data_IF_051514719651
#
_entry.id   IF_051514719651
#
_cell.length_a   1.000
_cell.length_b   1.000
_cell.length_c   1.000
_cell.angle_alpha   90.00
_cell.angle_beta   90.00
_cell.angle_gamma   90.00
#
_symmetry.space_group_name_H-M   'P 1'
#
loop_
_entity.id
_entity.type
_entity.pdbx_description
1 polymer ?
#
# COMPACT_ATOMS: atom_id res chain seq x y z
N UNK A 1 13.04 -68.37 6.66
CA UNK A 1 13.35 -67.40 5.87
C UNK A 1 12.82 -66.76 4.68
N UNK A 2 11.14 -66.74 5.00
CA UNK A 2 11.17 -65.78 3.66
C UNK A 2 10.11 -64.36 4.42
N UNK A 3 9.85 -64.58 5.63
CA UNK A 3 9.35 -62.95 5.85
C UNK A 3 10.48 -62.05 6.18
N UNK A 4 11.68 -62.38 6.24
CA UNK A 4 12.81 -61.41 6.77
C UNK A 4 13.13 -61.07 5.54
N UNK A 5 13.59 -61.45 4.59
CA UNK A 5 13.41 -60.65 2.87
C UNK A 5 12.35 -59.80 2.99
N UNK A 6 11.10 -59.96 3.06
CA UNK A 6 9.78 -59.00 2.64
C UNK A 6 9.87 -57.85 3.55
N UNK A 7 10.38 -58.15 4.84
CA UNK A 7 10.05 -57.21 5.90
C UNK A 7 11.31 -55.77 5.53
N UNK A 8 12.33 -56.33 4.97
CA UNK A 8 13.53 -55.88 4.38
C UNK A 8 13.47 -55.06 3.00
N UNK A 9 12.76 -55.74 1.78
CA UNK A 9 12.72 -54.85 0.58
C UNK A 9 11.29 -53.78 1.18
N UNK A 10 10.64 -54.21 2.02
CA UNK A 10 9.21 -53.04 2.47
C UNK A 10 10.40 -51.76 3.18
N UNK A 11 11.08 -51.91 4.21
CA UNK A 11 12.27 -50.80 4.50
C UNK A 11 12.72 -50.09 3.50
N UNK A 12 13.19 -50.88 2.47
CA UNK A 12 14.29 -50.03 1.24
C UNK A 12 13.31 -49.60 0.50
N UNK A 13 11.87 -50.03 -0.11
CA UNK A 13 11.25 -49.41 -0.93
C UNK A 13 10.63 -48.11 0.08
N UNK A 14 10.49 -48.02 0.97
CA UNK A 14 10.09 -46.86 2.13
C UNK A 14 10.85 -45.75 2.64
N UNK A 15 12.10 -45.81 2.37
CA UNK A 15 13.25 -45.27 2.58
C UNK A 15 13.66 -44.91 0.90
N UNK A 16 13.52 -45.73 -0.03
CA UNK A 16 13.58 -44.76 -1.87
C UNK A 16 11.80 -43.65 -1.56
N UNK A 17 11.18 -44.44 -1.62
CA UNK A 17 9.91 -43.38 -0.76
C UNK A 17 10.08 -42.05 -0.44
N UNK A 18 10.72 -41.96 0.83
CA UNK A 18 10.72 -41.19 1.79
C UNK A 18 11.66 -40.38 1.31
N UNK A 19 12.98 -40.93 0.02
CA UNK A 19 14.25 -39.85 -0.38
C UNK A 19 13.41 -39.11 -1.26
N UNK A 20 12.46 -39.92 -2.56
CA UNK A 20 12.24 -39.08 -3.60
C UNK A 20 10.73 -38.24 -3.10
N UNK A 21 10.37 -38.53 -2.01
CA UNK A 21 9.12 -37.70 -1.57
C UNK A 21 9.94 -36.63 -0.63
N UNK A 22 10.99 -36.33 -0.14
CA UNK A 22 11.83 -35.30 0.27
C UNK A 22 12.25 -34.59 -0.61
N UNK A 23 13.11 -34.67 -1.77
CA UNK A 23 13.18 -34.31 -3.38
C UNK A 23 12.08 -32.97 -3.36
N UNK A 24 10.83 -34.14 -3.90
CA UNK A 24 9.96 -33.50 -4.86
C UNK A 24 9.10 -32.11 -4.01
N UNK A 25 9.31 -32.48 -2.41
CA UNK A 25 8.82 -31.32 -1.42
C UNK A 25 9.86 -30.51 -1.47
N UNK A 26 11.03 -30.83 -1.77
CA UNK A 26 12.43 -29.36 -1.74
C UNK A 26 12.17 -28.69 -2.51
N UNK A 27 12.02 -29.20 -4.52
CA UNK A 27 11.97 -28.54 -4.98
C UNK A 27 10.55 -27.54 -4.90
N UNK A 28 9.95 -28.22 -4.65
CA UNK A 28 8.32 -27.23 -4.58
C UNK A 28 8.34 -26.05 -4.02
N UNK A 29 9.11 -26.29 -3.08
CA UNK A 29 9.28 -25.56 -1.95
C UNK A 29 10.13 -24.38 -2.52
N UNK A 30 11.78 -24.58 -2.90
CA UNK A 30 12.29 -23.93 -3.80
C UNK A 30 11.98 -23.03 -4.62
N UNK A 31 10.67 -23.72 -5.72
CA UNK A 31 9.92 -22.94 -6.76
C UNK A 31 8.98 -22.19 -6.34
N UNK A 32 8.06 -22.37 -4.96
CA UNK A 32 7.23 -21.60 -4.19
C UNK A 32 8.18 -19.88 -3.64
N UNK A 33 8.88 -20.35 -3.12
CA UNK A 33 10.22 -19.30 -2.84
C UNK A 33 10.61 -18.24 -3.91
N UNK A 34 11.09 -18.85 -4.94
CA UNK A 34 11.77 -18.41 -6.10
C UNK A 34 10.39 -17.19 -6.19
N UNK A 35 9.04 -18.10 -6.60
CA UNK A 35 7.92 -16.80 -6.70
C UNK A 35 7.95 -15.70 -5.67
N UNK A 36 7.63 -16.53 -4.56
CA UNK A 36 7.65 -15.23 -3.44
C UNK A 36 8.12 -14.00 -3.37
N UNK A 37 9.84 -14.33 -3.30
CA UNK A 37 10.59 -13.27 -3.92
C UNK A 37 10.10 -12.12 -4.81
N UNK A 38 9.91 -12.99 -6.37
CA UNK A 38 9.34 -12.29 -7.51
C UNK A 38 7.93 -11.60 -7.11
N UNK A 39 7.37 -12.08 -6.38
CA UNK A 39 5.84 -11.02 -6.36
C UNK A 39 6.59 -10.14 -5.29
N UNK A 40 7.17 -10.41 -4.51
CA UNK A 40 8.02 -9.07 -3.14
C UNK A 40 8.81 -8.23 -3.94
N UNK A 41 9.29 -8.48 -4.68
CA UNK A 41 10.29 -7.45 -5.51
C UNK A 41 9.36 -7.03 -6.66
N UNK A 42 8.72 -7.39 -7.30
CA UNK A 42 7.33 -6.88 -7.85
C UNK A 42 6.30 -5.34 -7.12
N UNK A 43 6.04 -6.13 -6.22
CA UNK A 43 5.07 -4.99 -5.01
C UNK A 43 6.22 -4.04 -4.36
N UNK A 44 7.40 -4.16 -4.31
CA UNK A 44 8.49 -3.20 -3.97
C UNK A 44 8.14 -2.18 -4.95
N UNK A 45 8.59 -2.48 -6.18
CA UNK A 45 8.78 -1.40 -7.11
C UNK A 45 7.33 -0.91 -7.62
N UNK A 46 6.20 -1.36 -7.73
CA UNK A 46 5.13 -0.72 -7.84
C UNK A 46 4.85 -0.01 -6.56
N UNK A 47 4.87 -0.14 -4.99
CA UNK A 47 4.78 0.63 -3.98
C UNK A 47 5.80 2.02 -4.23
N UNK A 48 6.76 2.11 -4.42
CA UNK A 48 7.89 2.96 -4.72
C UNK A 48 7.18 4.08 -5.94
N UNK A 49 6.89 2.91 -6.94
CA UNK A 49 6.16 4.25 -8.27
C UNK A 49 4.84 4.79 -7.46
N UNK A 50 3.81 3.99 -6.70
CA UNK A 50 2.59 5.06 -6.64
C UNK A 50 3.08 5.77 -4.92
N UNK A 51 4.45 5.71 -4.36
CA UNK A 51 4.68 6.69 -3.78
C UNK A 51 4.99 7.93 -4.17
N UNK A 52 6.13 7.51 -5.69
CA UNK A 52 6.59 8.58 -6.64
C UNK A 52 5.05 9.46 -7.36
N UNK A 53 4.32 8.91 -7.32
CA UNK A 53 2.79 9.26 -7.71
C UNK A 53 2.43 10.05 -6.58
N UNK A 54 1.89 9.64 -5.58
CA UNK A 54 1.34 10.50 -4.32
C UNK A 54 2.58 11.75 -4.29
N UNK A 55 3.67 11.83 -4.18
CA UNK A 55 4.56 12.45 -3.90
C UNK A 55 4.54 14.01 -5.35
N UNK A 56 4.42 13.34 -6.69
CA UNK A 56 4.29 14.45 -7.85
C UNK A 56 2.49 14.86 -7.97
N UNK A 57 1.90 14.35 -7.41
CA UNK A 57 0.29 14.83 -6.56
C UNK A 57 0.60 16.16 -6.15
N UNK A 58 1.18 16.07 -4.84
CA UNK A 58 1.51 17.06 -3.91
C UNK A 58 2.42 18.26 -4.59
N UNK A 59 3.52 17.95 -5.45
CA UNK A 59 4.33 18.45 -6.02
C UNK A 59 3.81 19.71 -6.91
N UNK A 60 2.66 19.30 -7.89
CA UNK A 60 2.15 19.38 -8.87
C UNK A 60 0.85 20.61 -8.41
N UNK A 61 0.04 20.30 -7.14
CA UNK A 61 -1.15 21.16 -6.46
C UNK A 61 -0.56 22.08 -5.81
N UNK A 62 -0.24 23.30 -5.52
CA UNK A 62 -0.29 24.70 -4.71
C UNK A 62 -1.62 23.70 -3.23
N UNK A 63 -2.61 23.56 -3.13
CA UNK A 63 -3.47 23.25 -2.76
C UNK A 63 -3.08 22.18 -1.67
N UNK A 64 -2.58 21.11 -2.08
CA UNK A 64 -2.20 20.11 -1.52
C UNK A 64 -0.29 19.89 -0.90
N UNK A 65 0.06 20.92 -1.41
CA UNK A 65 1.67 21.14 -1.10
C UNK A 65 1.15 22.21 0.36
N UNK A 66 0.49 22.85 0.03
CA UNK A 66 0.27 24.05 1.45
C UNK A 66 -0.44 23.13 2.38
N UNK A 67 -1.48 22.01 2.30
CA UNK A 67 -1.75 20.62 3.21
C UNK A 67 -0.80 20.47 3.98
N UNK A 68 0.57 19.28 2.93
CA UNK A 68 1.12 18.87 3.54
C UNK A 68 2.12 19.46 4.64
N UNK A 69 2.56 20.79 3.82
CA UNK A 69 4.01 20.77 4.66
C UNK A 69 3.47 22.44 5.58
N UNK A 70 2.46 23.06 5.27
CA UNK A 70 2.14 24.50 6.03
C UNK A 70 0.89 23.84 6.73
N UNK A 71 -0.05 22.82 6.79
CA UNK A 71 -0.85 22.35 7.38
C UNK A 71 -1.80 23.48 7.33
N UNK A 72 -2.19 24.05 6.23
CA UNK A 72 -3.10 24.72 5.86
C UNK A 72 -4.17 24.61 4.69
N UNK A 73 -5.61 24.20 5.76
CA UNK A 73 -6.40 23.49 5.18
C UNK A 73 -7.25 24.57 4.33
N UNK A 74 -7.43 24.92 3.02
CA UNK A 74 -8.06 25.76 1.82
C UNK A 74 -9.16 25.54 1.37
N UNK A 75 -10.35 26.38 1.70
CA UNK A 75 -11.47 26.53 1.87
C UNK A 75 -12.05 25.81 0.07
N UNK A 76 -12.28 24.77 -0.65
CA UNK A 76 -12.35 24.11 -1.91
C UNK A 76 -11.18 23.10 -2.02
N UNK A 77 -11.29 22.28 -1.03
CA UNK A 77 -10.32 21.36 -1.10
C UNK A 77 -10.81 19.91 -1.52
N UNK A 78 -10.71 19.73 -2.61
CA UNK A 78 -11.44 18.32 -3.07
C UNK A 78 -11.01 17.16 -2.35
N UNK A 79 -11.85 16.48 -1.60
CA UNK A 79 -11.61 15.51 -0.31
C UNK A 79 -12.54 14.51 -0.76
N UNK A 80 -12.21 13.49 -0.33
CA UNK A 80 -13.68 12.01 0.06
C UNK A 80 -14.70 12.64 0.73
N UNK A 81 -15.70 12.43 0.41
CA UNK A 81 -17.21 12.80 1.02
C UNK A 81 -17.55 14.89 1.22
N UNK A 82 -16.70 15.28 0.27
CA UNK A 82 -16.77 16.83 -0.06
C UNK A 82 -17.55 17.14 -0.99
N UNK A 83 -18.05 15.85 -2.02
CA UNK A 83 -19.13 16.12 -3.34
C UNK A 83 -19.49 14.41 -3.24
N UNK A 84 -20.57 14.08 -4.00
CA UNK A 84 -20.90 12.60 -4.52
C UNK A 84 -19.66 12.34 -4.89
N UNK A 85 -19.30 13.04 -6.30
CA UNK A 85 -18.60 12.08 -7.14
C UNK A 85 -17.10 12.43 -6.44
N UNK A 86 -16.94 12.73 -5.68
CA UNK A 86 -15.63 12.20 -4.59
C UNK A 86 -15.97 10.96 -3.68
N UNK A 87 -17.18 10.10 -4.13
CA UNK A 87 -17.77 8.91 -3.48
C UNK A 87 -17.36 8.02 -4.41
N UNK A 88 -16.71 7.75 -5.71
CA UNK A 88 -16.67 7.15 -5.93
C UNK A 88 -15.67 6.28 -6.01
N UNK A 89 -15.13 4.77 -6.38
CA UNK A 89 -13.86 4.13 -6.90
C UNK A 89 -13.36 4.31 -7.39
N UNK A 90 -11.67 4.61 -7.56
CA UNK A 90 -10.92 5.68 -7.57
C UNK A 90 -9.87 5.91 -7.10
N UNK A 91 -8.91 6.42 -8.12
CA UNK A 91 -7.16 6.80 -7.22
C UNK A 91 -7.37 8.19 -6.48
N UNK A 92 -6.76 7.94 -5.35
CA UNK A 92 -7.06 9.26 -4.41
C UNK A 92 -5.62 9.30 -3.62
N UNK A 93 -4.96 10.71 -3.45
CA UNK A 93 -4.04 11.00 -3.00
C UNK A 93 -4.46 10.76 -1.30
N UNK A 94 -3.34 9.96 -0.49
CA UNK A 94 -3.61 9.39 1.09
C UNK A 94 -2.30 10.24 1.44
N UNK A 95 -2.63 11.57 2.20
CA UNK A 95 -2.17 12.34 3.04
C UNK A 95 -2.48 12.50 4.34
N UNK A 96 -1.45 12.60 5.13
CA UNK A 96 -1.40 12.89 6.79
C UNK A 96 -0.96 14.23 6.83
N UNK A 97 -2.00 14.79 7.59
CA UNK A 97 -1.68 16.46 7.69
C UNK A 97 -0.69 16.68 9.00
N UNK A 98 -0.67 15.66 9.87
CA UNK A 98 0.40 15.92 10.97
C UNK A 98 1.76 14.55 10.89
N UNK A 99 2.41 14.73 11.51
CA UNK A 99 3.74 13.87 11.51
C UNK A 99 3.23 12.59 11.78
N UNK A 100 2.85 11.68 10.38
CA UNK A 100 2.58 10.56 10.26
C UNK A 100 3.43 9.24 10.17
N UNK A 101 2.77 8.16 10.23
CA UNK A 101 3.26 6.26 9.52
C UNK A 101 2.74 6.96 7.61
N UNK A 102 3.61 6.42 7.01
CA UNK A 102 3.31 6.71 5.43
C UNK A 102 1.82 6.10 5.20
N UNK A 103 2.06 4.66 6.50
CA UNK A 103 0.59 3.93 5.94
C UNK A 103 0.10 3.79 7.61
N UNK A 104 -1.06 3.64 7.89
CA UNK A 104 -1.84 3.87 9.10
C UNK A 104 -0.93 2.27 9.54
N UNK A 105 -1.55 2.59 11.20
CA UNK A 105 -1.36 1.13 12.35
C UNK A 105 -2.54 0.29 11.61
N UNK A 106 -3.37 0.01 10.95
CA UNK A 106 -3.95 -0.96 10.56
C UNK A 106 -3.89 -1.70 9.33
N UNK A 107 -2.74 -0.99 8.34
CA UNK A 107 -2.51 -1.78 7.46
C UNK A 107 -1.23 -2.96 7.49
N UNK A 108 -2.01 -3.79 6.76
CA UNK A 108 -0.63 -5.14 6.82
C UNK A 108 0.12 -5.27 5.86
N UNK A 109 1.38 -4.98 6.17
CA UNK A 109 2.64 -4.40 4.94
C UNK A 109 2.85 -6.03 4.55
N UNK A 110 4.05 -6.08 3.74
CA UNK A 110 4.59 -7.31 3.44
C UNK A 110 6.00 -7.58 4.44
N UNK A 111 6.03 -8.64 4.53
CA UNK A 111 7.01 -8.92 5.55
C UNK A 111 8.26 -9.12 4.82
N UNK A 112 8.59 -7.80 4.79
CA UNK A 112 9.85 -7.05 3.90
C UNK A 112 10.20 -5.91 4.55
N UNK A 113 11.47 -5.21 5.35
CA UNK A 113 12.10 -4.36 5.89
C UNK A 113 11.62 -2.78 5.47
N UNK A 114 11.70 -2.66 3.97
CA UNK A 114 11.05 -1.56 3.36
C UNK A 114 9.91 -1.29 3.42
N UNK A 115 8.66 -2.32 3.70
CA UNK A 115 7.28 -2.02 3.71
C UNK A 115 6.88 -1.83 5.28
N UNK A 116 7.73 -2.61 6.34
CA UNK A 116 7.08 -2.40 7.86
C UNK A 116 8.08 -1.26 7.95
N UNK A 117 9.02 -0.53 7.56
CA UNK A 117 9.63 0.79 7.54
C UNK A 117 8.61 1.67 7.20
N UNK A 118 7.58 1.83 6.73
CA UNK A 118 6.28 2.23 5.95
C UNK A 118 5.82 2.70 7.08
N UNK A 119 5.42 1.97 7.83
CA UNK A 119 4.65 2.37 9.56
C UNK A 119 5.05 3.32 10.68
N UNK A 120 6.29 3.38 9.87
CA UNK A 120 7.06 4.32 11.26
C UNK A 120 6.74 5.88 11.24
N UNK A 121 6.98 6.36 12.08
CA UNK A 121 6.08 7.74 12.10
C UNK A 121 7.80 8.40 11.87
N UNK A 122 7.17 9.01 10.87
CA UNK A 122 8.29 10.08 10.37
C UNK A 122 8.15 11.62 11.30
N UNK A 123 9.25 12.06 11.17
CA UNK A 123 10.06 13.80 11.58
C UNK A 123 9.00 14.59 11.14
N UNK A 124 9.08 14.58 9.38
CA UNK A 124 8.15 15.50 8.56
C UNK A 124 7.30 15.18 8.29
N UNK A 125 6.23 15.74 7.41
CA UNK A 125 5.19 15.67 6.85
C UNK A 125 5.16 14.20 6.27
N UNK A 126 4.44 13.01 6.33
CA UNK A 126 5.16 11.44 5.79
C UNK A 126 4.80 11.59 4.39
N UNK A 127 5.57 10.58 3.45
CA UNK A 127 5.70 10.31 1.94
C UNK A 127 3.61 10.40 1.57
N UNK A 128 3.64 11.03 0.87
CA UNK A 128 2.05 10.66 0.56
C UNK A 128 2.24 9.76 -0.66
N UNK A 129 1.00 8.92 -0.92
CA UNK A 129 0.68 7.74 -1.05
C UNK A 129 -0.25 7.60 -2.03
N UNK A 130 -0.04 7.23 -3.41
CA UNK A 130 -1.51 7.26 -3.90
C UNK A 130 -2.00 5.66 -3.87
N UNK A 131 -3.33 5.57 -3.77
CA UNK A 131 -4.16 4.46 -3.13
C UNK A 131 -5.33 4.42 -4.10
N UNK A 132 -6.01 3.14 -4.42
CA UNK A 132 -7.56 3.04 -4.55
C UNK A 132 -7.94 2.90 -3.91
N UNK A 133 -9.45 3.90 -4.00
CA UNK A 133 -10.49 3.68 -3.23
C UNK A 133 -11.70 2.45 -3.62
N UNK A 134 -11.71 1.38 -2.83
CA UNK A 134 -12.57 0.31 -3.38
C UNK A 134 -14.26 0.62 -3.06
N UNK A 135 -14.02 0.88 -1.55
CA UNK A 135 -15.48 1.34 -1.09
C UNK A 135 -15.76 2.31 -0.07
N UNK A 136 -16.70 3.16 -0.03
CA UNK A 136 -16.90 4.17 1.26
C UNK A 136 -18.23 3.65 2.35
N UNK A 137 -17.93 3.80 3.61
CA UNK A 137 -18.41 3.91 4.69
C UNK A 137 -19.04 5.53 4.77
N UNK A 138 -19.90 6.06 4.66
CA UNK A 138 -20.39 7.04 4.52
C UNK A 138 -20.85 7.15 6.37
N UNK A 139 -21.41 6.59 6.59
CA UNK A 139 -21.58 6.46 7.67
C UNK A 139 -20.53 7.06 9.30
N UNK A 140 -19.30 6.21 8.95
CA UNK A 140 -18.45 6.27 9.55
C UNK A 140 -17.29 7.16 8.87
N UNK A 141 -17.34 7.93 8.06
CA UNK A 141 -16.72 8.69 7.09
C UNK A 141 -15.03 8.04 6.48
N UNK A 142 -15.46 6.26 6.42
CA UNK A 142 -13.92 6.01 5.68
C UNK A 142 -14.06 5.11 4.68
N UNK A 143 -12.89 5.01 4.28
CA UNK A 143 -12.92 4.21 2.79
C UNK A 143 -11.95 3.25 3.17
N UNK A 144 -12.37 1.99 2.64
CA UNK A 144 -11.45 1.26 2.04
C UNK A 144 -10.70 1.40 1.18
N UNK A 145 -9.36 1.00 1.36
CA UNK A 145 -7.98 1.37 0.06
C UNK A 145 -7.26 0.17 -0.01
N UNK A 146 -6.92 -0.14 -1.48
CA UNK A 146 -6.18 -0.50 -2.25
C UNK A 146 -4.72 -0.25 -2.39
N UNK A 147 -3.72 -0.62 -1.89
CA UNK A 147 -2.24 -0.24 -2.14
C UNK A 147 -1.36 -1.60 -2.59
N UNK A 148 -0.24 -0.96 -3.29
CA UNK A 148 0.60 -2.22 -4.03
C UNK A 148 1.83 -2.06 -2.53
N UNK A 149 1.26 -1.24 -1.76
CA UNK A 149 2.76 -0.98 -0.37
C UNK A 149 1.91 -2.73 0.71
N UNK A 150 0.82 -3.04 0.36
CA UNK A 150 -0.01 -3.55 1.21
C UNK A 150 -0.02 -4.96 1.06
N UNK A 151 -0.29 -5.95 1.93
CA UNK A 151 -0.88 -7.30 1.62
C UNK A 151 -2.51 -7.34 0.79
N UNK A 152 -3.37 -6.61 1.67
CA UNK A 152 -4.98 -6.88 1.98
C UNK A 152 -5.08 -5.03 2.17
N UNK A 153 -6.36 -4.81 1.89
CA UNK A 153 -6.84 -3.05 1.29
C UNK A 153 -6.70 -3.24 3.48
N UNK A 154 -6.98 -2.16 3.26
CA UNK A 154 -7.01 -0.64 4.89
C UNK A 154 -8.11 0.44 4.92
N UNK A 155 -8.36 0.80 6.06
CA UNK A 155 -9.42 1.25 5.86
C UNK A 155 -8.50 2.84 6.26
N UNK A 156 -9.03 3.93 5.47
CA UNK A 156 -8.96 5.19 5.88
C UNK A 156 -9.85 6.39 6.57
N UNK A 157 -9.27 7.25 6.77
CA UNK A 157 -10.83 8.49 7.17
C UNK A 157 -10.73 8.95 5.83
N UNK A 158 -11.71 9.46 5.60
CA UNK A 158 -12.08 10.60 4.21
C UNK A 158 -11.04 11.95 4.63
N UNK A 159 -11.10 12.29 5.93
CA UNK A 159 -10.03 13.25 6.33
C UNK A 159 -8.47 13.07 5.94
N UNK A 160 -8.20 12.13 5.23
CA UNK A 160 -6.78 11.52 4.50
C UNK A 160 -6.72 11.21 3.16
N UNK A 161 -7.97 11.59 2.56
CA UNK A 161 -7.82 11.22 0.93
C UNK A 161 -8.55 12.02 0.37
N UNK A 162 -7.67 12.50 -0.38
CA UNK A 162 -7.76 13.95 -1.68
C UNK A 162 -7.66 13.46 -3.02
N UNK A 163 -8.61 14.46 -3.87
CA UNK A 163 -8.35 14.19 -5.68
C UNK A 163 -7.35 14.28 -5.80
N UNK A 164 -6.37 13.74 -6.84
CA UNK A 164 -5.11 13.87 -7.16
C UNK A 164 -5.52 15.33 -7.87
N UNK A 165 -6.26 15.71 -8.41
CA UNK A 165 -6.81 17.22 -8.96
C UNK A 165 -7.23 17.77 -8.11
N UNK A 166 -7.11 18.58 -8.37
CA UNK A 166 -7.63 19.94 -6.84
C UNK A 166 -7.75 21.23 -8.41
N UNK A 167 -9.50 21.76 -8.18
CA UNK A 167 -10.22 22.58 -9.20
C UNK A 167 -9.17 23.95 -8.52
N UNK A 168 -9.11 23.86 -7.13
CA UNK A 168 -8.62 25.46 -6.38
C UNK A 168 -7.24 25.71 -6.85
N UNK A 169 -6.53 24.83 -7.77
CA UNK A 169 -5.12 24.90 -7.95
C UNK A 169 -5.37 26.21 -9.31
N UNK A 170 -6.30 26.41 -9.84
CA UNK A 170 -6.37 27.26 -10.77
C UNK A 170 -6.77 28.64 -10.51
N UNK A 171 -7.50 28.34 -9.51
CA UNK A 171 -7.81 29.86 -8.66
C UNK A 171 -6.58 30.18 -8.49
N UNK A 172 -6.02 29.93 -7.24
CA UNK A 172 -4.90 29.91 -6.99
C UNK A 172 -3.45 30.75 -7.70
N UNK A 173 -3.54 29.97 -8.90
CA UNK A 173 -2.86 30.38 -10.00
C UNK A 173 -2.93 31.71 -10.75
N UNK A 174 -4.53 32.09 -10.78
CA UNK A 174 -4.74 33.42 -11.66
C UNK A 174 -4.84 34.11 -10.67
N UNK A 175 -5.01 34.21 -9.18
CA UNK A 175 -4.94 35.06 -8.31
C UNK A 175 -3.09 35.06 -7.97
N UNK A 176 -3.13 36.14 -8.23
CA UNK A 176 -1.48 36.83 -7.40
C UNK A 176 -1.18 37.15 -6.16
N UNK A 177 -2.28 36.47 -5.60
CA UNK A 177 -2.49 36.77 -4.03
C UNK A 177 -1.33 35.59 -3.15
N UNK A 178 -0.66 36.64 -2.15
CA UNK A 178 0.29 35.86 -1.28
C UNK A 178 0.08 35.08 -0.43
N UNK A 179 -0.95 34.00 -0.90
CA UNK A 179 -1.78 32.10 -0.28
C UNK A 179 -0.37 31.41 0.02
N UNK A 180 0.46 31.95 -0.82
CA UNK A 180 1.66 30.26 -0.80
C UNK A 180 2.80 31.17 0.18
N UNK A 181 2.76 32.40 0.69
CA UNK A 181 4.02 32.39 1.91
C UNK A 181 3.13 32.33 3.40
#
# INVERSE_FOLDING_TARGET
MKFVSSLIQNKFLAAILAGVASIGAFQVWQHNQAQQEKTLKQAKTNCGVYLGLGEDAVKRSPSLRALKYDNKLLRGLEQVGSSPDLTKPGAYVMLFRTPASTLPPNAVPFDDSFFTSLLNKEKYPSKTLMVRAVSFDLKSRQATVESFCTRRPFVVNFDDLYAEYQTIDRDIRRSNSDLLF
#
